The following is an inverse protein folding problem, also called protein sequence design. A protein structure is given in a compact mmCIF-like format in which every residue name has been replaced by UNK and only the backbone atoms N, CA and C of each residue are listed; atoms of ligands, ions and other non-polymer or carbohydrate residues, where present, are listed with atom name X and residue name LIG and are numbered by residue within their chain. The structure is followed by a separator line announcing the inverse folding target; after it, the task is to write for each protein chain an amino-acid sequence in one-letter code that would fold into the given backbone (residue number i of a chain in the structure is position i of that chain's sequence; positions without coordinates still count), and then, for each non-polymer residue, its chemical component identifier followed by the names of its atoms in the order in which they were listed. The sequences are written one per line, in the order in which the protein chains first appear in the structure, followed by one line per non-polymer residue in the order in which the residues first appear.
data_IF_465609499335
#
_entry.id   IF_465609499335
#
_cell.length_a   1.000
_cell.length_b   1.000
_cell.length_c   1.000
_cell.angle_alpha   90.00
_cell.angle_beta   90.00
_cell.angle_gamma   90.00
#
_symmetry.space_group_name_H-M   'P 1'
#
loop_
_entity.id
_entity.type
_entity.pdbx_description
1 polymer ?
#
# COMPACT_ATOMS: atom_id res chain seq x y z
N UNK A 1 1.36 45.54 42.42
CA UNK A 1 1.18 44.49 41.48
C UNK A 1 2.25 45.61 40.17
N UNK A 2 2.36 46.90 40.49
CA UNK A 2 3.17 47.76 39.71
C UNK A 2 4.62 47.45 39.44
N UNK A 3 5.27 46.98 40.06
CA UNK A 3 6.68 46.63 40.12
C UNK A 3 6.87 45.00 39.57
N UNK A 4 5.69 44.15 39.96
CA UNK A 4 5.80 43.03 39.02
C UNK A 4 5.51 42.95 37.57
N UNK A 5 4.57 43.81 37.24
CA UNK A 5 4.58 44.58 35.44
C UNK A 5 5.35 45.10 35.13
N UNK A 6 5.95 45.86 35.71
CA UNK A 6 7.31 46.57 34.93
C UNK A 6 8.67 45.64 34.77
N UNK A 7 8.54 44.72 35.95
CA UNK A 7 9.24 43.74 35.63
C UNK A 7 9.37 42.41 34.26
N UNK A 8 8.36 42.12 34.30
CA UNK A 8 7.45 41.64 33.65
C UNK A 8 7.59 42.37 31.94
N UNK A 9 7.71 43.73 31.69
CA UNK A 9 7.84 44.51 30.44
C UNK A 9 9.14 44.87 30.28
N UNK A 10 9.79 45.23 31.68
CA UNK A 10 11.49 44.99 30.72
C UNK A 10 12.28 43.59 30.80
N UNK A 11 11.48 42.44 31.20
CA UNK A 11 12.17 41.54 30.77
C UNK A 11 11.61 40.97 29.46
N UNK A 12 10.51 41.35 28.57
CA UNK A 12 9.77 41.02 27.66
C UNK A 12 10.92 41.81 26.59
N UNK A 13 11.26 43.04 26.83
CA UNK A 13 12.14 44.11 26.20
C UNK A 13 13.47 43.51 26.24
N UNK A 14 14.42 43.26 27.09
CA UNK A 14 15.59 42.90 27.35
C UNK A 14 15.34 41.36 26.62
N UNK A 15 15.10 40.56 26.77
CA UNK A 15 14.86 39.04 25.83
C UNK A 15 14.79 39.30 24.56
N UNK A 16 14.22 40.19 23.87
CA UNK A 16 15.00 40.89 22.48
C UNK A 16 16.33 40.95 21.96
N UNK A 17 16.70 41.48 22.72
CA UNK A 17 18.43 42.01 22.65
C UNK A 17 18.96 40.85 22.77
N UNK A 18 18.68 39.72 23.69
CA UNK A 18 20.11 38.95 23.70
C UNK A 18 19.72 37.62 22.07
N UNK A 19 18.21 38.08 21.76
CA UNK A 19 18.56 36.89 20.59
C UNK A 19 18.52 37.96 19.44
N UNK A 20 18.43 39.16 19.93
CA UNK A 20 18.87 40.06 18.41
C UNK A 20 20.57 39.95 17.98
N UNK A 21 21.55 39.93 19.21
CA UNK A 21 22.91 39.76 19.48
C UNK A 21 23.20 38.21 18.93
N UNK A 22 22.73 37.28 19.04
CA UNK A 22 22.59 35.96 18.37
C UNK A 22 22.75 35.72 17.17
N UNK A 23 21.45 36.86 16.59
CA UNK A 23 21.26 36.62 15.53
C UNK A 23 21.72 37.69 14.88
N UNK A 24 22.42 38.66 14.85
CA UNK A 24 23.74 39.37 14.08
C UNK A 24 24.74 38.93 14.22
N UNK A 25 25.10 38.41 15.07
CA UNK A 25 26.46 37.58 15.69
C UNK A 25 27.38 38.41 15.97
N UNK A 26 27.53 39.81 16.79
CA UNK A 26 27.98 40.37 17.42
C UNK A 26 28.85 39.70 18.70
N UNK A 27 29.62 39.13 18.66
CA UNK A 27 30.51 38.15 19.92
C UNK A 27 30.57 39.06 21.09
N UNK A 28 31.18 39.87 20.77
CA UNK A 28 32.26 40.85 21.62
C UNK A 28 30.62 41.40 22.31
N UNK A 29 29.62 41.95 21.92
CA UNK A 29 28.34 42.50 22.37
C UNK A 29 27.61 41.60 23.09
N UNK A 30 27.61 40.23 22.91
CA UNK A 30 26.95 39.05 23.75
C UNK A 30 27.66 38.74 24.64
N UNK A 31 28.96 39.12 24.36
CA UNK A 31 29.69 38.53 26.13
C UNK A 31 29.69 39.69 26.70
N UNK A 32 29.45 41.03 26.62
CA UNK A 32 29.01 42.01 27.20
C UNK A 32 27.65 41.98 27.96
N UNK A 33 27.04 41.33 27.37
CA UNK A 33 25.64 41.08 28.15
C UNK A 33 25.52 39.85 28.46
N UNK A 34 26.19 38.68 28.77
CA UNK A 34 26.09 37.96 29.52
C UNK A 34 27.02 37.83 30.70
N UNK A 35 27.85 39.00 30.68
CA UNK A 35 28.65 39.61 31.90
C UNK A 35 27.96 40.45 32.65
N UNK A 36 26.58 41.09 32.25
CA UNK A 36 25.79 41.88 33.17
C UNK A 36 24.98 41.34 33.72
N UNK A 37 24.10 40.22 32.67
CA UNK A 37 22.60 39.74 33.05
C UNK A 37 22.88 38.21 32.53
N UNK A 38 22.57 37.29 32.81
CA UNK A 38 22.38 35.75 32.67
C UNK A 38 20.88 35.20 32.69
N UNK A 39 20.02 36.42 32.99
CA UNK A 39 18.38 35.45 33.64
C UNK A 39 18.03 34.96 32.16
N UNK A 40 18.35 35.81 31.32
CA UNK A 40 17.42 35.32 29.32
C UNK A 40 18.12 34.11 28.82
N UNK A 41 19.31 34.03 29.28
CA UNK A 41 20.07 33.47 28.69
C UNK A 41 19.05 31.84 27.99
N UNK A 42 18.09 31.57 28.64
CA UNK A 42 16.81 30.28 28.33
C UNK A 42 15.83 30.80 28.11
N UNK A 43 15.42 31.97 27.69
CA UNK A 43 14.09 32.41 27.27
C UNK A 43 14.04 32.24 25.63
N UNK A 44 12.56 31.86 25.41
CA UNK A 44 12.37 31.57 24.31
C UNK A 44 11.72 33.18 23.42
N UNK A 45 11.99 33.01 22.59
CA UNK A 45 11.08 34.85 21.62
C UNK A 45 9.68 34.05 21.49
N UNK A 46 8.96 34.51 20.90
CA UNK A 46 8.04 34.41 19.66
C UNK A 46 7.71 33.29 19.43
N UNK A 47 8.82 32.33 19.22
CA UNK A 47 8.50 31.39 18.05
C UNK A 47 8.83 30.03 18.69
N UNK A 48 9.23 30.42 20.23
CA UNK A 48 9.52 29.53 20.89
C UNK A 48 10.61 28.68 20.94
N UNK A 49 11.55 29.21 20.44
CA UNK A 49 12.94 29.34 20.04
C UNK A 49 13.94 29.95 21.42
N UNK A 50 14.82 29.15 21.82
CA UNK A 50 16.23 30.16 23.02
C UNK A 50 17.29 30.64 22.23
N UNK A 51 18.11 31.80 23.07
CA UNK A 51 19.03 31.56 22.04
C UNK A 51 20.13 30.76 21.32
N UNK A 52 20.29 29.72 22.03
CA UNK A 52 21.13 28.09 22.13
C UNK A 52 20.41 28.23 20.60
N UNK A 53 19.16 27.78 20.31
CA UNK A 53 18.77 27.26 19.18
C UNK A 53 18.72 28.20 18.04
N UNK A 54 18.93 29.68 18.30
CA UNK A 54 19.06 30.36 17.42
C UNK A 54 20.54 30.43 17.09
N UNK A 55 22.02 30.43 17.60
CA UNK A 55 23.34 30.37 17.23
C UNK A 55 23.41 28.88 16.90
N UNK A 56 22.29 28.03 16.89
CA UNK A 56 22.50 26.68 16.46
C UNK A 56 22.08 26.37 14.44
N UNK A 57 20.93 27.26 14.33
CA UNK A 57 20.55 27.70 13.25
C UNK A 57 21.19 28.00 12.08
N UNK A 58 21.94 29.60 12.62
CA UNK A 58 23.06 30.69 12.40
C UNK A 58 24.26 29.71 12.01
N UNK A 59 24.60 28.50 12.48
CA UNK A 59 25.89 27.89 12.40
C UNK A 59 27.02 29.28 13.10
N UNK A 60 26.62 28.76 14.31
CA UNK A 60 27.80 29.90 15.13
C UNK A 60 28.11 29.73 16.38
N UNK A 61 28.95 28.35 16.26
CA UNK A 61 29.81 27.60 16.98
C UNK A 61 30.50 28.21 18.61
N UNK A 62 31.12 29.27 18.10
CA UNK A 62 31.94 30.79 18.94
C UNK A 62 30.69 30.68 20.06
N UNK A 63 29.35 31.41 19.80
CA UNK A 63 28.24 31.80 19.61
C UNK A 63 27.46 30.85 20.98
N UNK A 64 27.56 29.62 19.83
CA UNK A 64 26.53 28.40 20.70
C UNK A 64 27.43 28.27 22.21
N UNK A 65 29.00 27.61 21.98
CA UNK A 65 30.17 27.77 23.64
C UNK A 65 29.68 28.78 24.58
N UNK A 66 29.25 30.13 23.84
CA UNK A 66 29.78 31.21 24.85
C UNK A 66 28.07 30.82 25.48
N UNK A 67 26.91 30.70 24.59
CA UNK A 67 25.81 30.44 25.41
C UNK A 67 26.19 29.70 26.72
N UNK A 68 26.63 28.05 26.23
CA UNK A 68 26.75 26.88 27.24
C UNK A 68 27.44 26.90 28.46
N UNK A 69 28.38 27.85 28.25
CA UNK A 69 29.46 28.55 28.91
C UNK A 69 28.75 29.16 30.24
N UNK A 70 27.46 30.35 29.78
CA UNK A 70 27.04 31.14 30.53
C UNK A 70 25.47 29.95 31.36
N UNK A 71 25.52 28.78 31.25
CA UNK A 71 24.57 27.63 31.29
C UNK A 71 23.19 28.07 30.54
N UNK A 72 23.13 28.34 29.54
CA UNK A 72 22.17 27.80 28.39
C UNK A 72 21.85 26.22 28.34
N UNK A 73 20.61 26.37 28.78
CA UNK A 73 20.19 24.88 28.34
C UNK A 73 19.99 23.97 27.18
N UNK A 74 21.06 23.30 27.15
CA UNK A 74 21.19 22.22 26.51
C UNK A 74 20.30 21.51 25.45
N UNK A 75 19.46 21.14 26.20
CA UNK A 75 18.39 20.52 26.44
C UNK A 75 16.95 21.00 26.18
N UNK A 76 17.25 22.59 25.77
CA UNK A 76 15.94 23.09 26.03
C UNK A 76 15.13 22.86 24.89
N UNK A 77 13.26 22.70 25.18
CA UNK A 77 12.99 22.17 23.51
C UNK A 77 12.47 23.57 22.91
N UNK A 78 13.03 23.04 21.28
CA UNK A 78 11.91 24.14 20.74
C UNK A 78 10.31 24.15 20.82
N UNK A 79 9.86 24.78 20.20
CA UNK A 79 8.29 25.12 19.65
C UNK A 79 7.85 25.50 18.40
N UNK A 80 6.84 25.10 17.89
CA UNK A 80 6.53 25.01 16.60
C UNK A 80 7.22 24.43 15.51
N UNK A 81 7.43 25.31 14.18
CA UNK A 81 8.45 24.42 13.24
C UNK A 81 9.33 24.00 13.50
N UNK A 82 9.58 24.08 14.23
CA UNK A 82 11.46 23.80 15.51
C UNK A 82 11.44 23.10 16.56
N UNK A 83 10.43 22.42 16.82
CA UNK A 83 9.91 21.49 17.84
C UNK A 83 11.20 20.78 18.66
N UNK A 84 12.42 20.92 18.46
CA UNK A 84 13.55 19.55 18.20
C UNK A 84 14.31 21.01 19.42
N UNK A 85 15.24 19.67 19.48
CA UNK A 85 15.90 20.63 20.67
C UNK A 85 17.53 20.79 19.87
N UNK A 86 18.57 22.02 20.43
CA UNK A 86 19.25 22.52 19.76
C UNK A 86 20.52 21.31 19.22
N UNK A 87 20.96 20.09 20.03
CA UNK A 87 20.93 19.40 19.27
C UNK A 87 20.70 18.56 17.93
N UNK A 88 19.02 18.39 18.32
CA UNK A 88 18.59 17.65 16.61
C UNK A 88 18.51 18.81 15.43
N UNK A 89 18.18 20.10 16.15
CA UNK A 89 18.82 21.11 14.66
C UNK A 89 19.70 21.26 14.47
N UNK A 90 21.12 21.19 15.09
CA UNK A 90 22.15 21.26 14.48
C UNK A 90 23.03 19.63 13.99
N UNK A 91 22.08 18.74 14.55
CA UNK A 91 21.88 17.25 13.36
C UNK A 91 21.64 17.33 12.49
N UNK A 92 20.23 18.27 12.22
CA UNK A 92 19.10 17.85 11.05
C UNK A 92 20.19 18.86 9.95
N UNK A 93 20.73 19.99 10.37
CA UNK A 93 21.55 20.86 9.58
C UNK A 93 22.53 20.23 8.92
N UNK A 94 22.76 19.48 9.78
CA UNK A 94 24.80 19.10 9.56
C UNK A 94 25.99 20.16 10.48
N UNK A 95 25.57 20.41 11.63
CA UNK A 95 26.48 21.50 11.96
C UNK A 95 27.28 20.34 13.07
N UNK A 96 28.80 19.69 12.50
CA UNK A 96 29.30 18.91 13.54
C UNK A 96 30.06 19.50 14.41
N UNK A 97 30.85 20.62 14.23
CA UNK A 97 31.23 21.33 15.15
C UNK A 97 30.60 21.43 16.60
N UNK A 98 29.37 22.11 16.46
CA UNK A 98 27.93 22.09 17.25
C UNK A 98 27.85 21.49 17.94
N UNK A 99 27.34 19.93 17.10
CA UNK A 99 27.15 18.91 17.34
C UNK A 99 28.00 18.42 18.88
N UNK A 100 29.40 18.50 18.16
CA UNK A 100 30.30 17.98 19.39
C UNK A 100 30.31 19.18 21.04
N UNK A 101 30.31 20.18 20.81
CA UNK A 101 29.96 21.04 21.58
C UNK A 101 28.83 20.99 22.17
N UNK A 102 27.66 20.74 21.67
CA UNK A 102 26.82 20.32 22.59
C UNK A 102 27.07 19.07 23.70
N UNK A 103 26.88 18.10 22.76
CA UNK A 103 27.15 16.54 23.44
C UNK A 103 28.47 16.99 24.66
N UNK A 104 29.43 17.76 24.39
CA UNK A 104 30.39 17.87 25.45
C UNK A 104 29.86 18.31 26.54
N UNK A 105 28.68 19.44 26.54
CA UNK A 105 28.25 20.24 27.39
C UNK A 105 26.84 18.98 28.15
N UNK A 106 26.74 18.37 27.55
CA UNK A 106 25.54 17.62 28.35
C UNK A 106 24.40 17.45 27.74
N UNK A 107 24.20 17.35 26.23
CA UNK A 107 23.02 17.21 25.49
C UNK A 107 22.77 15.60 25.68
N UNK A 108 21.20 15.35 26.03
CA UNK A 108 20.90 14.23 25.89
C UNK A 108 20.41 13.80 24.73
N UNK A 109 21.41 13.05 24.61
CA UNK A 109 21.02 12.37 23.04
C UNK A 109 20.19 11.72 22.97
N UNK A 110 19.32 10.86 23.15
CA UNK A 110 18.00 10.49 23.54
C UNK A 110 17.17 10.98 23.75
N UNK A 111 17.11 12.58 24.18
CA UNK A 111 15.82 13.87 24.44
C UNK A 111 15.00 13.39 22.85
N UNK A 112 13.76 13.35 23.97
CA UNK A 112 12.77 13.37 22.58
C UNK A 112 12.15 15.02 22.04
N UNK A 113 11.19 15.06 21.01
CA UNK A 113 10.48 15.76 20.76
C UNK A 113 8.98 15.57 20.93
N UNK A 114 7.99 16.39 20.59
CA UNK A 114 6.48 16.41 20.41
C UNK A 114 6.48 15.03 19.86
N UNK A 115 6.54 14.99 18.46
CA UNK A 115 6.98 13.83 17.48
C UNK A 115 7.32 12.59 18.06
N UNK A 116 8.04 12.49 19.50
CA UNK A 116 9.00 11.35 20.11
C UNK A 116 10.06 11.52 19.31
N UNK A 117 10.37 11.75 18.17
CA UNK A 117 11.93 11.64 17.56
C UNK A 117 13.29 12.39 18.48
N UNK A 118 14.37 11.72 18.19
CA UNK A 118 15.56 11.97 19.06
C UNK A 118 16.45 12.25 17.66
N UNK A 119 17.65 13.21 18.25
CA UNK A 119 18.34 13.97 17.19
C UNK A 119 19.04 12.48 16.85
N UNK A 120 19.05 11.01 16.53
CA UNK A 120 19.37 9.72 15.73
C UNK A 120 17.90 9.88 14.92
N UNK A 121 16.89 10.16 14.85
CA UNK A 121 16.39 10.20 13.50
C UNK A 121 16.48 11.29 12.39
N UNK A 122 17.23 12.09 12.58
CA UNK A 122 17.44 13.33 12.12
C UNK A 122 18.54 12.44 11.26
N UNK A 123 19.65 12.66 12.08
CA UNK A 123 20.64 12.13 11.00
C UNK A 123 20.48 11.04 10.15
N UNK A 124 19.79 10.15 10.86
CA UNK A 124 19.51 9.06 9.71
C UNK A 124 18.57 9.54 8.52
N UNK A 125 17.77 10.29 8.64
CA UNK A 125 16.78 10.74 8.11
C UNK A 125 17.54 11.72 6.73
N UNK A 126 18.76 12.56 7.26
CA UNK A 126 19.00 12.98 6.22
C UNK A 126 20.70 12.24 5.92
N UNK A 127 20.31 10.89 5.89
CA UNK A 127 21.27 9.88 5.72
C UNK A 127 23.44 10.62 5.99
N UNK A 128 23.35 11.12 7.20
CA UNK A 128 24.54 11.47 7.46
C UNK A 128 25.55 10.11 8.16
N UNK A 129 25.94 9.44 7.92
CA UNK A 129 26.78 8.24 8.29
C UNK A 129 27.54 9.11 9.64
N UNK A 130 28.55 9.97 9.49
CA UNK A 130 29.35 10.72 10.44
C UNK A 130 28.70 10.95 11.56
N UNK A 131 27.70 11.84 11.24
CA UNK A 131 26.47 12.46 12.48
C UNK A 131 26.14 11.15 12.87
N UNK A 132 25.68 9.89 12.28
CA UNK A 132 24.85 8.63 12.78
C UNK A 132 26.05 7.77 13.74
N UNK A 133 27.33 7.77 13.20
CA UNK A 133 28.04 7.10 14.30
C UNK A 133 28.14 8.29 15.36
N UNK A 134 28.95 8.88 15.57
CA UNK A 134 28.97 9.79 16.33
C UNK A 134 27.86 9.95 17.50
N UNK A 135 26.16 9.61 16.93
CA UNK A 135 25.12 9.49 18.32
C UNK A 135 25.44 8.55 18.83
N UNK A 136 25.92 7.44 17.59
CA UNK A 136 25.71 6.18 18.54
C UNK A 136 26.80 6.11 19.40
N UNK A 137 28.27 6.00 19.17
CA UNK A 137 28.99 6.41 20.02
C UNK A 137 29.02 6.91 21.23
N UNK A 138 28.15 8.03 21.18
CA UNK A 138 27.82 8.81 22.53
C UNK A 138 26.31 7.87 22.91
N UNK A 139 26.41 6.64 22.50
CA UNK A 139 25.07 5.81 23.61
C UNK A 139 23.65 6.28 23.11
N UNK A 140 22.83 6.89 21.76
CA UNK A 140 21.98 6.88 21.41
C UNK A 140 20.89 5.75 21.08
N UNK A 141 19.63 5.65 21.82
CA UNK A 141 19.30 3.76 21.63
C UNK A 141 18.75 4.14 20.21
N UNK A 142 19.31 3.15 18.88
CA UNK A 142 19.08 2.71 17.74
C UNK A 142 17.64 2.24 18.17
N UNK A 143 16.94 1.88 18.89
CA UNK A 143 15.62 1.20 18.97
C UNK A 143 14.71 2.03 19.92
N UNK A 144 14.96 3.77 20.03
CA UNK A 144 14.21 4.57 19.65
C UNK A 144 12.92 4.95 19.06
N UNK A 145 12.01 4.76 19.28
CA UNK A 145 10.85 4.62 18.30
C UNK A 145 10.68 6.24 18.27
N UNK A 146 9.80 6.43 17.48
CA UNK A 146 9.02 7.68 17.09
C UNK A 146 7.69 7.60 17.78
N UNK A 147 7.06 8.59 17.77
CA UNK A 147 5.09 8.77 18.36
C UNK A 147 4.46 7.30 17.79
N UNK A 148 4.72 7.38 15.92
CA UNK A 148 4.20 6.23 15.34
C UNK A 148 5.14 4.89 15.41
N UNK A 149 6.34 4.87 16.14
CA UNK A 149 6.97 3.64 16.27
C UNK A 149 7.57 3.32 15.00
N UNK A 150 8.26 4.56 14.40
CA UNK A 150 9.00 4.50 13.39
C UNK A 150 10.49 4.91 13.90
N UNK A 151 11.07 3.47 13.79
CA UNK A 151 12.89 3.34 14.24
C UNK A 151 13.53 4.24 13.36
N UNK A 152 15.15 4.59 13.80
CA UNK A 152 16.08 5.03 13.36
C UNK A 152 16.42 4.34 11.98
N UNK A 153 16.39 2.50 12.03
CA UNK A 153 16.09 1.76 11.12
C UNK A 153 15.23 1.37 9.70
N UNK A 154 13.75 1.55 10.40
CA UNK A 154 12.57 2.41 9.19
C UNK A 154 13.11 3.23 8.61
N UNK A 155 13.50 4.37 8.83
CA UNK A 155 13.79 6.07 8.69
C UNK A 155 14.72 5.44 7.41
N UNK A 156 16.12 4.55 7.68
CA UNK A 156 16.48 4.22 7.02
C UNK A 156 16.47 3.77 5.25
N UNK A 157 15.70 3.15 5.49
CA UNK A 157 14.86 2.36 4.28
C UNK A 157 14.44 3.58 3.15
N UNK A 158 13.99 4.51 3.84
CA UNK A 158 13.46 5.53 2.53
C UNK A 158 15.29 6.69 2.15
N UNK A 159 15.95 6.26 2.81
CA UNK A 159 17.52 7.54 2.51
C UNK A 159 18.13 6.28 1.32
N UNK A 160 19.44 6.99 1.21
CA UNK A 160 19.75 6.15 0.21
C UNK A 160 21.18 5.16 0.89
N UNK A 161 21.38 5.39 2.36
CA UNK A 161 22.08 5.10 3.51
C UNK A 161 22.10 3.38 3.64
N UNK A 162 22.38 2.65 3.17
CA UNK A 162 23.06 1.37 2.98
C UNK A 162 24.42 1.11 4.17
N UNK A 163 24.75 2.32 4.20
CA UNK A 163 25.75 2.42 5.19
C UNK A 163 25.07 2.78 6.55
N UNK A 164 24.35 3.64 6.43
CA UNK A 164 23.43 4.24 7.71
C UNK A 164 22.95 2.91 8.75
N UNK A 165 22.00 2.27 7.78
CA UNK A 165 21.15 1.13 7.92
C UNK A 165 22.67 0.22 8.97
N UNK A 166 23.47 0.26 7.95
CA UNK A 166 24.83 -0.99 8.62
C UNK A 166 24.67 -0.58 10.12
N UNK A 167 25.90 1.02 10.10
CA UNK A 167 26.09 1.84 11.80
C UNK A 167 25.09 0.99 12.25
N UNK A 168 23.35 1.21 12.18
CA UNK A 168 22.17 1.44 12.90
C UNK A 168 22.67 -0.15 13.57
N UNK A 169 22.83 -1.53 12.42
CA UNK A 169 22.40 -3.09 12.46
C UNK A 169 23.77 -3.25 13.62
N UNK A 170 24.69 -2.58 13.50
CA UNK A 170 25.57 -2.84 13.99
C UNK A 170 26.14 -2.48 15.64
N UNK A 171 25.21 -1.34 15.80
CA UNK A 171 24.74 -0.71 17.01
C UNK A 171 23.98 -1.91 17.83
N UNK A 172 23.32 -2.55 17.29
CA UNK A 172 22.09 -3.63 17.86
C UNK A 172 21.10 -3.61 17.59
N UNK A 173 20.99 -2.66 16.67
CA UNK A 173 18.87 -2.20 16.49
C UNK A 173 18.26 -3.66 16.33
N UNK A 174 17.05 -3.81 16.99
CA UNK A 174 16.24 -4.86 17.27
C UNK A 174 15.24 -4.71 15.32
N UNK A 175 15.79 -5.77 14.63
CA UNK A 175 15.41 -5.55 13.20
C UNK A 175 13.73 -6.53 13.08
N UNK A 176 13.00 -6.75 14.54
CA UNK A 176 11.89 -7.72 15.00
C UNK A 176 10.92 -6.23 15.21
N UNK A 177 11.71 -4.98 15.72
CA UNK A 177 10.18 -3.56 16.43
C UNK A 177 9.27 -3.65 15.25
N UNK A 178 8.43 -3.04 15.81
CA UNK A 178 6.80 -3.00 14.57
C UNK A 178 6.61 -1.40 15.05
N UNK A 179 6.00 -0.57 13.68
CA UNK A 179 5.64 0.67 13.93
C UNK A 179 3.76 0.48 14.04
N UNK A 180 3.40 1.08 14.41
CA UNK A 180 2.07 1.05 14.38
C UNK A 180 0.72 0.54 13.31
N UNK A 181 1.61 0.14 12.36
CA UNK A 181 1.29 -0.46 11.39
C UNK A 181 1.39 -2.30 11.57
N UNK A 182 1.80 -2.59 12.48
CA UNK A 182 2.82 -3.91 12.78
C UNK A 182 4.05 -4.01 11.74
N UNK A 183 4.19 -2.87 10.75
CA UNK A 183 5.66 -3.11 9.76
C UNK A 183 7.09 -3.46 10.84
N UNK A 184 7.47 -4.25 10.31
CA UNK A 184 9.21 -3.94 10.37
C UNK A 184 9.87 -3.14 9.57
N UNK A 185 11.07 -3.29 9.60
CA UNK A 185 12.40 -2.59 8.70
C UNK A 185 12.24 -3.23 7.42
N UNK A 186 12.15 -4.21 7.05
CA UNK A 186 12.08 -5.23 6.19
C UNK A 186 10.81 -4.79 5.33
N UNK A 187 9.65 -4.89 6.01
CA UNK A 187 8.04 -4.29 5.19
C UNK A 187 8.23 -3.41 4.58
N UNK A 188 9.22 -2.23 4.88
CA UNK A 188 9.84 -1.07 3.89
C UNK A 188 10.46 -0.96 3.20
N UNK A 189 11.46 -1.99 3.43
CA UNK A 189 12.52 -1.71 2.57
C UNK A 189 12.73 -2.96 1.57
N UNK A 190 11.30 -3.24 1.50
CA UNK A 190 10.74 -4.45 0.60
C UNK A 190 9.59 -3.73 -0.49
N UNK A 191 8.54 -2.72 0.69
CA UNK A 191 7.75 -2.14 -0.99
C UNK A 191 8.73 -1.13 -1.33
N UNK A 192 9.58 -0.45 -0.80
CA UNK A 192 10.63 0.76 -1.65
C UNK A 192 10.98 0.16 -2.91
N UNK A 193 11.57 -1.28 -2.68
CA UNK A 193 12.45 -1.89 -3.27
C UNK A 193 14.01 -1.84 -3.05
N UNK A 194 14.47 -2.00 -1.63
CA UNK A 194 15.65 -1.25 -1.55
C UNK A 194 16.39 -2.67 -1.10
N UNK A 195 17.06 -3.52 -2.83
CA UNK A 195 17.35 -4.82 -3.14
C UNK A 195 18.49 -4.96 -1.73
N UNK A 196 19.66 -3.82 -1.66
CA UNK A 196 21.13 -4.60 -0.96
C UNK A 196 20.29 -4.53 0.23
N UNK A 197 19.26 -3.35 0.89
CA UNK A 197 19.18 -3.20 2.11
C UNK A 197 18.42 -4.83 2.73
N UNK A 198 17.55 -4.77 2.10
CA UNK A 198 16.47 -5.94 1.88
C UNK A 198 16.96 -7.38 2.85
N UNK A 199 18.39 -7.36 1.38
CA UNK A 199 19.38 -8.57 1.56
C UNK A 199 19.99 -8.82 2.72
N UNK A 200 20.44 -7.69 3.15
CA UNK A 200 21.20 -7.10 4.18
C UNK A 200 20.61 -7.42 5.42
N UNK A 201 19.40 -6.98 5.36
CA UNK A 201 18.68 -6.89 6.62
C UNK A 201 18.12 -9.06 7.04
N UNK A 202 17.67 -9.22 5.86
CA UNK A 202 17.67 -10.95 6.28
C UNK A 202 18.82 -12.04 6.48
N UNK A 203 20.06 -11.34 5.86
CA UNK A 203 21.58 -11.96 6.24
C UNK A 203 21.93 -11.71 7.56
N UNK A 204 21.49 -10.53 8.20
CA UNK A 204 21.76 -10.42 9.38
C UNK A 204 20.39 -10.60 10.48
N UNK A 205 18.96 -11.22 10.19
CA UNK A 205 18.51 -12.41 11.16
C UNK A 205 17.30 -11.54 10.94
N UNK A 206 17.07 -10.65 10.13
CA UNK A 206 15.48 -10.38 10.33
C UNK A 206 14.38 -11.19 9.28
N UNK A 207 13.27 -11.59 9.92
CA UNK A 207 12.42 -12.65 9.97
C UNK A 207 11.76 -12.30 8.28
N UNK A 208 11.57 -12.82 7.36
CA UNK A 208 11.08 -13.02 6.38
C UNK A 208 9.56 -13.62 5.77
N UNK A 209 9.16 -13.88 6.96
CA UNK A 209 7.37 -14.32 7.43
C UNK A 209 6.99 -13.33 8.18
N UNK A 210 7.57 -12.12 8.49
CA UNK A 210 6.74 -11.39 9.75
C UNK A 210 5.77 -10.92 9.38
N UNK A 211 4.25 -11.07 9.92
CA UNK A 211 3.20 -10.65 9.02
C UNK A 211 2.94 -8.96 10.11
N UNK A 212 2.55 -8.07 9.19
CA UNK A 212 1.68 -6.80 9.80
C UNK A 212 0.32 -6.90 10.30
N UNK A 213 -0.07 -6.00 11.06
CA UNK A 213 -1.38 -6.22 11.50
C UNK A 213 -2.72 -6.65 10.29
N UNK A 214 -2.48 -6.18 8.94
CA UNK A 214 -3.38 -6.76 8.52
C UNK A 214 -2.86 -8.23 7.64
N UNK A 215 -1.67 -8.93 8.43
CA UNK A 215 -1.68 -10.02 8.05
C UNK A 215 -0.44 -10.24 6.78
N UNK A 216 -0.04 -9.05 5.93
CA UNK A 216 0.75 -8.84 4.96
C UNK A 216 2.41 -9.13 5.21
N UNK A 217 3.08 -10.11 4.75
CA UNK A 217 4.37 -10.73 5.42
C UNK A 217 5.84 -9.47 4.08
N UNK A 218 6.56 -9.31 4.34
CA UNK A 218 7.40 -8.36 3.57
C UNK A 218 7.32 -8.65 1.90
N UNK A 219 7.12 -10.03 1.58
CA UNK A 219 7.08 -10.24 0.55
C UNK A 219 5.54 -9.38 -0.17
N UNK A 220 4.68 -9.50 0.26
CA UNK A 220 3.38 -9.06 0.40
C UNK A 220 3.75 -7.82 -0.36
N UNK A 221 4.15 -6.78 0.72
CA UNK A 221 4.76 -5.75 0.49
C UNK A 221 5.89 -5.28 -0.52
N UNK A 222 6.42 -6.03 -0.88
CA UNK A 222 7.58 -6.14 -2.47
C UNK A 222 6.45 -6.29 -3.38
N UNK A 223 5.26 -6.97 -3.28
CA UNK A 223 4.21 -7.17 -4.41
C UNK A 223 3.87 -5.88 -4.53
N UNK A 224 3.17 -5.35 -3.45
CA UNK A 224 2.90 -3.80 -3.74
C UNK A 224 3.22 -2.87 -3.51
N UNK A 225 4.68 -2.64 -3.79
CA UNK A 225 5.16 -2.24 -4.65
C UNK A 225 5.59 -2.16 -5.92
N UNK A 226 5.72 -3.21 -6.74
CA UNK A 226 5.98 -3.56 -8.23
C UNK A 226 7.37 -3.80 -7.78
N UNK A 227 7.84 -4.67 -6.79
CA UNK A 227 9.67 -4.51 -6.78
C UNK A 227 10.20 -5.87 -6.76
N UNK A 228 10.14 -6.15 -8.01
CA UNK A 228 10.83 -7.23 -8.46
C UNK A 228 11.57 -8.37 -7.44
N UNK A 229 12.69 -7.38 -8.10
CA UNK A 229 13.93 -7.71 -7.48
C UNK A 229 14.30 -7.66 -5.38
N UNK A 230 12.92 -7.39 -5.35
CA UNK A 230 12.73 -7.49 -3.84
C UNK A 230 12.57 -8.54 -3.41
N UNK A 231 11.24 -8.25 -4.15
CA UNK A 231 10.71 -10.00 -4.03
C UNK A 231 11.41 -11.28 -4.38
N UNK A 232 12.41 -11.08 -5.14
CA UNK A 232 13.28 -12.48 -5.40
C UNK A 232 14.35 -12.49 -4.18
N UNK A 233 14.96 -11.46 -3.59
CA UNK A 233 15.63 -11.65 -2.90
C UNK A 233 14.96 -11.82 -1.19
N UNK A 234 13.58 -11.80 -1.02
CA UNK A 234 13.03 -12.19 -0.27
C UNK A 234 12.34 -13.95 0.14
N UNK A 235 12.25 -13.92 -1.58
CA UNK A 235 12.00 -15.78 -2.18
C UNK A 235 13.05 -16.52 -1.93
N UNK A 236 14.51 -15.82 -2.34
CA UNK A 236 15.83 -16.63 -1.78
C UNK A 236 15.90 -16.63 -0.38
N UNK A 237 15.95 -15.46 0.36
CA UNK A 237 15.74 -15.46 1.98
C UNK A 237 14.84 -16.16 2.36
N UNK A 238 14.00 -17.04 1.93
CA UNK A 238 13.06 -18.02 2.57
C UNK A 238 11.33 -17.65 2.95
N UNK A 239 11.26 -16.58 2.29
CA UNK A 239 9.64 -15.96 2.59
C UNK A 239 8.69 -17.23 1.69
N UNK A 240 7.91 -17.52 2.49
CA UNK A 240 6.89 -18.04 2.02
C UNK A 240 6.07 -17.50 0.72
N UNK A 241 6.17 -17.96 -0.31
CA UNK A 241 5.53 -17.35 -1.62
C UNK A 241 4.08 -17.80 -1.41
N UNK A 242 3.15 -18.95 -0.74
CA UNK A 242 1.84 -19.05 -0.79
C UNK A 242 1.07 -18.56 0.56
N UNK A 243 2.34 -17.44 1.33
CA UNK A 243 1.63 -16.91 2.74
C UNK A 243 0.49 -16.21 2.87
N UNK A 244 -1.03 -16.49 3.90
CA UNK A 244 -1.68 -15.78 3.31
C UNK A 244 -1.80 -14.71 4.38
N UNK A 245 -2.43 -13.42 3.74
CA UNK A 245 -2.62 -12.97 5.01
C UNK A 245 -4.51 -12.85 5.50
N UNK A 246 -4.79 -12.11 6.41
CA UNK A 246 -5.73 -11.90 6.97
C UNK A 246 -7.05 -11.93 6.06
N UNK A 247 -6.73 -11.91 4.73
CA UNK A 247 -8.21 -11.86 3.90
C UNK A 247 -8.07 -13.43 3.13
N UNK A 248 -6.79 -14.16 3.52
CA UNK A 248 -6.53 -15.15 2.89
C UNK A 248 -5.65 -14.86 1.44
N UNK A 249 -5.48 -13.69 1.26
CA UNK A 249 -4.80 -13.20 -0.43
C UNK A 249 -3.60 -13.80 -0.26
N UNK A 250 -2.78 -14.10 -0.68
CA UNK A 250 -1.53 -14.78 -0.98
C UNK A 250 -0.38 -13.56 -2.00
N UNK A 251 0.67 -13.61 -1.94
CA UNK A 251 0.62 -12.72 -2.95
C UNK A 251 0.85 -13.04 -4.09
N UNK A 252 0.40 -13.87 -4.74
CA UNK A 252 0.26 -14.19 -6.23
C UNK A 252 -1.35 -13.43 -6.65
N UNK A 253 -2.24 -13.27 -5.21
CA UNK A 253 -3.73 -12.67 -5.83
C UNK A 253 -3.22 -11.11 -5.48
N UNK A 254 -2.02 -10.93 -4.80
CA UNK A 254 -1.73 -9.19 -4.75
C UNK A 254 -1.45 -8.54 -6.40
N UNK A 255 -0.26 -9.30 -6.70
CA UNK A 255 0.69 -9.47 -7.99
C UNK A 255 -0.90 -9.62 -9.13
N UNK A 256 -1.31 -10.61 -8.97
CA UNK A 256 -2.67 -10.37 -10.35
C UNK A 256 -4.02 -9.13 -10.01
N UNK A 257 -3.80 -8.55 -8.68
CA UNK A 257 -4.85 -7.26 -8.69
C UNK A 257 -4.33 -5.75 -9.63
N UNK A 258 -2.58 -6.14 -8.84
CA UNK A 258 -2.46 -4.90 -9.28
C UNK A 258 -1.71 -4.67 -10.56
N UNK A 259 -1.40 -6.24 -11.80
CA UNK A 259 -1.10 -5.98 -12.60
C UNK A 259 0.55 -6.64 -13.05
N UNK A 260 1.06 -6.46 -11.73
CA UNK A 260 2.39 -7.21 -11.87
C UNK A 260 2.81 -8.31 -12.55
N UNK A 261 3.32 -8.41 -13.77
CA UNK A 261 3.44 -9.38 -14.48
C UNK A 261 4.47 -10.16 -14.50
N UNK A 262 5.84 -9.35 -13.93
CA UNK A 262 6.95 -9.99 -13.71
C UNK A 262 7.15 -10.83 -12.30
N UNK A 263 6.43 -10.08 -11.27
CA UNK A 263 6.24 -10.37 -9.95
C UNK A 263 5.53 -12.05 -10.01
N UNK A 264 4.09 -11.88 -11.08
CA UNK A 264 3.49 -13.25 -10.79
C UNK A 264 3.93 -13.85 -11.84
N UNK A 265 4.99 -14.35 -13.08
CA UNK A 265 6.34 -14.99 -13.14
C UNK A 265 7.13 -15.43 -12.41
N UNK A 266 7.86 -14.34 -11.46
CA UNK A 266 8.48 -14.86 -10.41
C UNK A 266 7.77 -15.73 -9.26
N UNK A 267 6.90 -15.36 -8.93
CA UNK A 267 5.87 -16.56 -8.00
C UNK A 267 5.38 -17.77 -8.21
N UNK A 268 5.09 -17.37 -9.81
CA UNK A 268 4.81 -19.14 -10.23
C UNK A 268 6.20 -19.52 -10.00
N UNK A 269 6.72 -19.46 -10.85
CA UNK A 269 8.01 -20.29 -11.04
C UNK A 269 8.83 -20.83 -9.80
N UNK A 270 8.18 -20.03 -8.62
CA UNK A 270 8.72 -20.10 -7.58
C UNK A 270 8.07 -21.13 -6.38
N UNK A 271 6.70 -20.97 -7.19
CA UNK A 271 6.28 -22.81 -6.51
C UNK A 271 4.46 -21.93 -5.76
N UNK A 272 4.24 -20.92 -6.43
CA UNK A 272 3.34 -19.83 -5.71
C UNK A 272 1.81 -20.95 -6.50
N UNK A 273 0.88 -21.36 -5.28
CA UNK A 273 -0.28 -21.77 -5.98
C UNK A 273 -0.73 -20.76 -6.31
N UNK A 274 -1.79 -21.70 -7.82
CA UNK A 274 -2.39 -20.98 -8.81
C UNK A 274 -4.13 -20.86 -8.46
N UNK A 275 -4.06 -22.45 -7.36
CA UNK A 275 -5.64 -22.43 -6.99
C UNK A 275 -5.89 -22.04 -5.30
N UNK A 276 -4.71 -21.60 -4.55
CA UNK A 276 -5.30 -20.93 -3.61
C UNK A 276 -6.70 -19.43 -3.59
N UNK A 277 -7.15 -19.80 -2.52
CA UNK A 277 -8.51 -19.21 -2.53
C UNK A 277 -8.44 -18.08 -1.45
N UNK A 278 -8.89 -16.87 -2.17
CA UNK A 278 -9.30 -15.33 -0.43
C UNK A 278 -10.06 -16.24 0.11
N UNK A 279 -10.70 -15.07 1.09
CA UNK A 279 -11.49 -15.28 2.05
C UNK A 279 -13.25 -15.27 1.49
N UNK A 280 -13.46 -14.38 0.15
CA UNK A 280 -14.69 -14.50 -0.40
C UNK A 280 -14.57 -15.86 -1.72
N UNK A 281 -13.29 -16.14 -1.86
CA UNK A 281 -12.65 -17.85 -2.38
C UNK A 281 -12.39 -17.18 -3.91
N UNK A 282 -12.59 -16.36 -4.10
CA UNK A 282 -11.52 -16.13 -5.51
C UNK A 282 -10.05 -16.37 -5.74
N UNK A 283 -9.76 -17.40 -6.81
CA UNK A 283 -7.98 -17.64 -7.26
C UNK A 283 -7.49 -16.00 -7.88
N UNK A 284 -6.22 -16.27 -7.94
CA UNK A 284 -5.65 -15.10 -8.85
C UNK A 284 -6.45 -15.09 -9.66
N UNK A 285 -6.67 -15.88 -10.72
CA UNK A 285 -7.21 -15.84 -11.92
C UNK A 285 -8.63 -15.21 -12.04
N UNK A 286 -9.34 -15.48 -11.03
CA UNK A 286 -10.25 -14.16 -11.25
C UNK A 286 -10.53 -12.85 -10.92
N UNK A 287 -8.99 -13.01 -9.74
CA UNK A 287 -9.14 -11.28 -10.00
C UNK A 287 -8.17 -10.85 -11.10
N UNK A 288 -7.37 -11.87 -11.80
CA UNK A 288 -6.68 -11.30 -12.90
C UNK A 288 -7.92 -10.75 -14.24
N UNK A 289 -8.87 -11.81 -14.10
CA UNK A 289 -9.54 -11.78 -15.08
C UNK A 289 -10.87 -10.41 -14.85
N UNK A 290 -11.04 -10.50 -13.62
CA UNK A 290 -11.75 -9.29 -12.88
C UNK A 290 -11.40 -7.82 -13.30
N UNK A 291 -10.28 -7.69 -13.31
CA UNK A 291 -8.86 -6.33 -13.40
C UNK A 291 -8.40 -5.89 -15.03
N UNK A 292 -8.97 -6.92 -15.92
CA UNK A 292 -7.82 -6.87 -17.00
C UNK A 292 -7.26 -7.04 -17.58
N UNK A 293 -6.37 -8.08 -16.67
CA UNK A 293 -4.70 -8.53 -16.65
C UNK A 293 -4.74 -9.66 -17.90
N UNK A 294 -4.62 -9.22 -19.02
CA UNK A 294 -4.45 -10.39 -19.96
C UNK A 294 -3.20 -11.16 -19.97
N UNK A 295 -2.04 -10.41 -20.08
CA UNK A 295 -1.30 -11.48 -19.88
C UNK A 295 -0.40 -12.30 -18.84
N UNK A 296 -1.37 -11.45 -17.72
CA UNK A 296 -1.07 -12.35 -16.17
C UNK A 296 -2.52 -13.70 -16.59
N UNK A 297 -3.52 -13.26 -16.91
CA UNK A 297 -4.16 -14.33 -16.90
C UNK A 297 -3.57 -15.83 -18.19
N UNK A 298 -2.83 -15.15 -18.94
CA UNK A 298 -2.23 -15.90 -20.12
C UNK A 298 -1.77 -16.71 -19.41
N UNK A 299 -0.81 -15.64 -18.92
CA UNK A 299 0.35 -17.02 -17.75
C UNK A 299 -0.18 -18.03 -17.16
N UNK A 300 -0.86 -17.82 -16.42
CA UNK A 300 -2.21 -18.66 -15.32
C UNK A 300 -2.37 -20.17 -16.38
N UNK A 301 -2.91 -19.87 -17.74
CA UNK A 301 -3.55 -20.65 -18.06
C UNK A 301 -2.57 -21.62 -18.88
N UNK A 302 -1.70 -21.10 -19.32
CA UNK A 302 -0.38 -21.67 -19.54
C UNK A 302 0.41 -22.59 -18.88
N UNK A 303 0.56 -22.47 -17.10
CA UNK A 303 1.28 -22.83 -16.28
C UNK A 303 -0.16 -24.05 -15.78
N UNK A 304 -1.13 -24.10 -16.14
CA UNK A 304 -1.99 -25.16 -16.14
C UNK A 304 -2.87 -24.72 -15.14
N UNK A 305 -3.08 -23.14 -14.85
CA UNK A 305 -4.42 -22.89 -13.99
C UNK A 305 -5.65 -23.82 -14.73
N UNK A 306 -6.67 -23.71 -13.62
CA UNK A 306 -7.97 -24.01 -13.98
C UNK A 306 -8.65 -22.76 -14.14
N UNK A 307 -9.32 -22.75 -15.60
CA UNK A 307 -10.10 -21.36 -15.94
C UNK A 307 -11.24 -21.76 -15.65
N UNK A 308 -11.68 -23.05 -14.78
CA UNK A 308 -12.78 -23.13 -14.21
C UNK A 308 -13.06 -23.28 -12.49
N UNK A 309 -11.87 -22.58 -12.01
CA UNK A 309 -11.88 -22.52 -10.84
C UNK A 309 -12.86 -21.76 -10.21
N UNK A 310 -13.42 -22.01 -9.37
CA UNK A 310 -14.99 -21.56 -8.43
C UNK A 310 -15.23 -21.83 -7.29
N UNK A 311 -15.87 -20.94 -6.66
CA UNK A 311 -16.27 -20.29 -5.57
C UNK A 311 -17.83 -20.38 -5.38
N UNK A 312 -18.60 -21.51 -4.83
CA UNK A 312 -20.51 -21.22 -4.93
C UNK A 312 -20.52 -21.20 -6.56
N UNK A 313 -20.21 -21.68 -7.57
CA UNK A 313 -20.06 -21.11 -8.77
C UNK A 313 -19.43 -20.41 -9.77
N UNK A 314 -19.14 -19.35 -9.10
CA UNK A 314 -18.68 -17.92 -9.92
C UNK A 314 -17.17 -18.29 -10.45
N UNK A 315 -16.98 -18.34 -11.59
CA UNK A 315 -15.94 -18.31 -12.52
C UNK A 315 -15.31 -17.46 -13.24
N UNK A 316 -13.43 -17.26 -13.39
CA UNK A 316 -13.22 -15.88 -14.04
C UNK A 316 -14.24 -15.62 -14.91
N UNK A 317 -14.61 -16.80 -16.02
CA UNK A 317 -15.17 -16.02 -17.03
C UNK A 317 -16.48 -15.24 -16.84
N UNK A 318 -17.89 -15.70 -16.16
CA UNK A 318 -18.65 -14.89 -14.97
C UNK A 318 -18.23 -13.51 -14.75
N UNK A 319 -16.86 -13.57 -14.27
CA UNK A 319 -16.37 -12.10 -14.09
C UNK A 319 -16.09 -11.04 -15.11
N UNK A 320 -15.61 -12.19 -15.92
CA UNK A 320 -15.12 -11.03 -17.39
C UNK A 320 -16.37 -10.65 -17.99
N UNK A 321 -17.41 -10.99 -17.90
CA UNK A 321 -18.18 -11.12 -18.98
C UNK A 321 -19.11 -10.01 -18.37
N UNK A 322 -19.46 -9.91 -16.65
CA UNK A 322 -20.17 -8.84 -15.88
C UNK A 322 -19.17 -7.80 -16.11
N UNK A 323 -18.07 -7.99 -16.51
CA UNK A 323 -16.98 -6.44 -16.20
C UNK A 323 -17.04 -6.03 -17.44
N UNK A 324 -17.24 -6.83 -18.64
CA UNK A 324 -17.21 -6.55 -19.95
C UNK A 324 -15.50 -6.70 -20.87
N UNK A 325 -14.53 -7.46 -20.10
CA UNK A 325 -13.56 -7.60 -20.62
C UNK A 325 -13.54 -8.55 -21.96
N UNK A 326 -13.61 -8.62 -23.03
CA UNK A 326 -14.01 -8.97 -24.16
C UNK A 326 -12.56 -10.14 -24.55
N UNK A 327 -11.30 -9.48 -24.20
CA UNK A 327 -10.16 -10.07 -24.26
C UNK A 327 -9.98 -11.00 -23.39
N UNK A 328 -10.40 -11.16 -22.60
CA UNK A 328 -9.99 -12.10 -20.98
C UNK A 328 -11.26 -12.57 -21.38
N UNK A 329 -12.20 -12.63 -21.57
CA UNK A 329 -13.56 -13.76 -22.26
C UNK A 329 -13.17 -14.48 -23.37
N UNK A 330 -12.36 -14.31 -24.56
CA UNK A 330 -11.74 -14.82 -25.51
C UNK A 330 -10.72 -15.79 -24.69
N UNK A 331 -9.72 -15.28 -24.11
CA UNK A 331 -8.57 -16.43 -23.78
C UNK A 331 -9.45 -17.20 -22.50
N UNK A 332 -9.71 -17.07 -22.04
CA UNK A 332 -10.45 -18.10 -20.64
C UNK A 332 -11.02 -19.67 -21.88
N UNK A 333 -11.92 -18.75 -23.03
CA UNK A 333 -13.00 -19.75 -23.59
C UNK A 333 -11.59 -20.74 -24.65
N UNK A 334 -10.79 -19.93 -24.80
CA UNK A 334 -9.69 -20.35 -25.79
C UNK A 334 -8.95 -21.33 -24.56
N UNK A 335 -9.15 -21.37 -23.57
CA UNK A 335 -8.28 -21.44 -22.14
C UNK A 335 -9.23 -22.99 -21.94
N UNK A 336 -10.54 -23.52 -22.67
CA UNK A 336 -11.22 -24.87 -22.33
C UNK A 336 -12.15 -23.92 -21.21
N UNK A 337 -12.36 -22.91 -20.63
CA UNK A 337 -13.44 -22.52 -19.96
C UNK A 337 -14.94 -23.12 -20.01
N UNK A 338 -15.63 -23.50 -18.99
CA UNK A 338 -17.19 -24.23 -19.47
C UNK A 338 -17.96 -23.00 -19.74
N UNK A 339 -18.64 -23.32 -20.65
CA UNK A 339 -20.15 -22.58 -20.81
C UNK A 339 -21.28 -22.81 -19.97
N UNK A 340 -21.07 -23.90 -19.12
CA UNK A 340 -22.07 -24.42 -18.57
C UNK A 340 -22.59 -24.55 -16.92
N UNK A 341 -21.47 -23.67 -16.37
CA UNK A 341 -21.18 -23.41 -15.41
C UNK A 341 -21.93 -22.45 -14.81
N UNK A 342 -22.93 -23.10 -13.71
CA UNK A 342 -24.11 -21.76 -13.09
C UNK A 342 -23.15 -20.94 -12.09
N UNK A 343 -23.22 -19.48 -11.92
CA UNK A 343 -23.03 -19.16 -10.98
C UNK A 343 -23.70 -19.06 -9.38
N UNK A 344 -23.52 -18.43 -8.20
CA UNK A 344 -24.22 -18.28 -7.43
C UNK A 344 -25.68 -18.07 -7.66
N UNK A 345 -25.98 -17.31 -8.81
CA UNK A 345 -27.66 -17.53 -8.38
C UNK A 345 -28.37 -17.89 -9.91
N UNK A 346 -27.29 -19.25 -10.13
CA UNK A 346 -28.27 -20.03 -11.61
C UNK A 346 -27.73 -19.92 -12.47
N UNK A 347 -27.09 -18.67 -12.79
CA UNK A 347 -26.59 -17.80 -14.19
C UNK A 347 -25.58 -18.52 -14.75
N UNK A 348 -25.59 -18.94 -16.33
CA UNK A 348 -24.58 -19.73 -16.78
C UNK A 348 -24.27 -18.42 -17.78
N UNK A 349 -22.73 -18.30 -18.09
CA UNK A 349 -21.52 -16.91 -18.87
C UNK A 349 -22.82 -16.79 -20.26
N UNK A 350 -23.43 -17.44 -20.74
CA UNK A 350 -24.24 -16.98 -21.70
C UNK A 350 -25.42 -16.19 -20.91
N UNK A 351 -26.18 -16.31 -20.21
CA UNK A 351 -27.20 -15.76 -19.40
C UNK A 351 -26.44 -13.82 -19.48
N UNK A 352 -25.20 -13.87 -18.13
CA UNK A 352 -24.66 -12.51 -18.24
C UNK A 352 -24.06 -12.59 -19.18
N UNK A 353 -23.48 -12.62 -20.42
CA UNK A 353 -22.97 -12.17 -21.99
C UNK A 353 -24.31 -11.70 -21.82
N UNK A 354 -25.79 -11.96 -21.84
CA UNK A 354 -26.96 -11.42 -22.42
C UNK A 354 -26.74 -10.29 -21.50
N UNK A 355 -27.21 -10.43 -20.33
CA UNK A 355 -27.58 -8.94 -19.67
C UNK A 355 -26.63 -8.06 -19.40
N UNK A 356 -25.55 -8.00 -20.16
CA UNK A 356 -24.36 -7.24 -20.27
C UNK A 356 -24.92 -6.56 -21.79
N UNK A 357 -25.79 -6.99 -22.49
CA UNK A 357 -25.80 -6.70 -23.56
C UNK A 357 -24.76 -6.46 -24.81
N UNK A 358 -23.60 -7.56 -24.91
CA UNK A 358 -22.85 -7.34 -25.58
C UNK A 358 -22.98 -8.42 -26.96
N UNK A 359 -23.64 -8.54 -27.70
CA UNK A 359 -24.55 -9.12 -28.88
C UNK A 359 -23.04 -10.12 -29.89
N UNK A 360 -21.63 -9.46 -29.28
CA UNK A 360 -20.91 -9.76 -30.78
C UNK A 360 -20.59 -11.10 -29.33
N UNK A 361 -20.33 -10.60 -28.10
CA UNK A 361 -19.96 -11.75 -27.56
C UNK A 361 -21.13 -13.16 -27.12
N UNK A 362 -22.19 -12.77 -27.14
CA UNK A 362 -22.91 -13.30 -27.27
C UNK A 362 -23.23 -14.47 -28.64
N UNK A 363 -22.98 -14.21 -29.60
CA UNK A 363 -22.68 -15.00 -30.51
C UNK A 363 -21.49 -15.79 -30.74
N UNK A 364 -20.47 -15.52 -30.27
CA UNK A 364 -18.89 -15.80 -30.02
C UNK A 364 -19.71 -17.39 -29.32
N UNK A 365 -20.22 -17.13 -27.85
CA UNK A 365 -20.66 -17.93 -26.88
C UNK A 365 -21.40 -18.90 -27.41
N UNK A 366 -22.81 -18.56 -28.40
CA UNK A 366 -23.07 -19.35 -29.17
C UNK A 366 -22.82 -20.32 -29.75
N UNK A 367 -21.89 -19.58 -30.56
CA UNK A 367 -21.08 -20.99 -31.91
C UNK A 367 -20.82 -21.94 -31.12
N UNK A 368 -19.84 -21.50 -29.83
CA UNK A 368 -19.16 -22.83 -29.03
C UNK A 368 -20.05 -23.72 -28.70
N UNK A 369 -21.41 -23.42 -28.91
CA UNK A 369 -22.34 -25.01 -28.61
C UNK A 369 -22.67 -25.25 -26.97
N UNK A 370 -22.63 -24.53 -25.95
CA UNK A 370 -23.43 -24.13 -24.86
C UNK A 370 -25.11 -24.95 -24.71
N UNK A 371 -25.37 -25.28 -23.60
CA UNK A 371 -26.97 -25.48 -23.39
C UNK A 371 -27.73 -24.35 -23.07
N UNK A 372 -28.13 -23.48 -24.45
CA UNK A 372 -29.10 -22.75 -24.20
C UNK A 372 -30.31 -22.64 -23.49
N UNK A 373 -30.69 -23.66 -22.94
CA UNK A 373 -31.48 -24.27 -21.86
C UNK A 373 -31.53 -24.14 -20.97
N UNK A 374 -30.63 -24.28 -20.59
CA UNK A 374 -29.93 -24.35 -18.81
C UNK A 374 -30.81 -22.80 -18.00
N UNK A 375 -31.75 -23.49 -17.06
CA UNK A 375 -32.08 -22.42 -16.55
C UNK A 375 -31.56 -21.70 -15.09
N UNK A 376 -31.53 -20.72 -14.45
CA UNK A 376 -30.91 -19.75 -13.25
C UNK A 376 -32.03 -20.50 -12.49
N UNK A 377 -31.76 -19.83 -10.94
CA UNK A 377 -32.35 -20.19 -9.82
C UNK A 377 -33.91 -19.75 -10.04
N UNK A 378 -34.32 -18.68 -10.94
CA UNK A 378 -35.69 -18.48 -11.10
C UNK A 378 -36.29 -19.58 -11.76
N UNK A 379 -35.62 -20.55 -12.19
CA UNK A 379 -36.32 -21.27 -13.96
C UNK A 379 -35.99 -20.50 -15.11
N UNK A 380 -35.15 -18.94 -14.97
CA UNK A 380 -35.23 -18.35 -16.22
C UNK A 380 -34.35 -19.37 -17.11
N UNK A 381 -34.24 -19.21 -18.27
CA UNK A 381 -33.38 -19.45 -19.02
C UNK A 381 -32.67 -18.07 -20.20
N UNK A 382 -32.01 -18.23 -21.06
CA UNK A 382 -30.97 -17.47 -21.61
C UNK A 382 -32.16 -16.53 -23.13
N UNK A 383 -33.16 -17.65 -23.11
CA UNK A 383 -34.40 -16.59 -24.01
C UNK A 383 -35.36 -15.70 -23.33
N UNK A 384 -35.75 -16.28 -21.81
CA UNK A 384 -36.38 -15.06 -21.17
C UNK A 384 -35.63 -13.54 -20.75
N UNK A 385 -33.85 -13.82 -20.62
CA UNK A 385 -33.41 -13.27 -20.44
C UNK A 385 -33.31 -12.12 -21.67
N UNK A 386 -32.96 -12.61 -22.87
CA UNK A 386 -33.07 -11.85 -24.21
C UNK A 386 -34.49 -11.22 -24.54
N UNK A 387 -35.58 -11.78 -24.28
CA UNK A 387 -36.77 -11.09 -24.46
C UNK A 387 -37.17 -9.31 -23.71
N UNK A 388 -36.79 -10.05 -22.09
CA UNK A 388 -36.81 -9.14 -20.83
C UNK A 388 -35.41 -7.80 -21.83
N UNK A 389 -34.42 -8.00 -22.81
CA UNK A 389 -33.45 -7.00 -23.04
C UNK A 389 -34.07 -6.02 -24.52
N UNK A 390 -35.47 -7.16 -24.88
CA UNK A 390 -35.74 -6.99 -26.21
C UNK A 390 -34.75 -6.63 -27.78
N UNK A 391 -33.75 -7.88 -27.73
CA UNK A 391 -32.58 -8.03 -28.47
C UNK A 391 -32.87 -9.31 -29.56
N UNK A 392 -33.71 -8.25 -30.54
CA UNK A 392 -34.55 -9.43 -31.70
C UNK A 392 -32.81 -10.03 -32.32
N UNK A 393 -31.80 -9.86 -32.08
CA UNK A 393 -30.83 -10.40 -33.26
C UNK A 393 -30.62 -11.50 -31.81
N UNK A 394 -30.14 -11.25 -30.89
CA UNK A 394 -30.36 -12.16 -29.63
C UNK A 394 -31.22 -13.43 -29.75
N UNK A 395 -32.18 -12.90 -29.49
CA UNK A 395 -33.97 -13.87 -29.89
C UNK A 395 -33.59 -14.37 -30.96
N UNK A 396 -32.79 -14.21 -32.17
CA UNK A 396 -33.18 -15.39 -33.20
C UNK A 396 -32.20 -15.98 -33.10
N UNK A 397 -30.69 -15.72 -32.53
CA UNK A 397 -29.37 -16.54 -32.24
C UNK A 397 -30.26 -17.68 -30.96
N UNK A 398 -30.54 -17.42 -30.39
CA UNK A 398 -31.09 -18.17 -29.47
C UNK A 398 -31.85 -19.04 -30.11
N UNK A 399 -32.60 -19.37 -31.21
CA UNK A 399 -33.85 -19.82 -31.27
C UNK A 399 -33.39 -20.71 -32.52
N UNK A 400 -31.87 -20.14 -33.17
CA UNK A 400 -31.73 -20.90 -34.07
C UNK A 400 -30.86 -22.79 -33.44
N UNK A 401 -30.49 -22.32 -32.90
CA UNK A 401 -29.66 -22.90 -31.52
C UNK A 401 -30.49 -24.06 -30.26
N UNK A 402 -31.91 -23.65 -30.74
CA UNK A 402 -32.33 -24.64 -29.99
C UNK A 402 -33.39 -24.28 -28.89
N UNK A 403 -33.59 -22.80 -28.84
CA UNK A 403 -33.66 -22.53 -27.33
C UNK A 403 -35.62 -22.25 -27.53
N UNK A 404 -36.06 -23.54 -26.17
CA UNK A 404 -37.32 -23.47 -26.15
C UNK A 404 -37.79 -22.42 -25.32
N UNK A 405 -38.97 -21.74 -26.31
CA UNK A 405 -39.33 -20.18 -26.31
C UNK A 405 -40.99 -20.74 -25.60
N UNK A 406 -41.22 -21.93 -25.13
CA UNK A 406 -42.16 -22.60 -24.31
C UNK A 406 -41.90 -23.33 -22.75
N UNK A 407 -40.20 -23.08 -22.62
CA UNK A 407 -40.10 -23.04 -21.79
C UNK A 407 -40.19 -22.34 -20.20
N UNK A 408 -41.23 -22.86 -19.34
CA UNK A 408 -41.69 -22.07 -17.92
C UNK A 408 -40.54 -21.65 -17.06
N UNK A 409 -40.61 -20.64 -16.45
CA UNK A 409 -39.84 -19.91 -15.38
C UNK A 409 -40.49 -20.66 -13.85
N UNK A 410 -40.24 -20.53 -12.55
CA UNK A 410 -40.96 -20.77 -11.48
C UNK A 410 -42.24 -20.07 -11.07
N UNK A 411 -42.28 -18.69 -11.93
CA UNK A 411 -43.84 -18.19 -11.54
C UNK A 411 -44.94 -18.33 -13.51
N UNK A 412 -44.03 -19.76 -13.76
CA UNK A 412 -44.76 -20.20 -14.72
C UNK A 412 -45.17 -19.60 -15.95
N UNK A 413 -44.44 -18.70 -16.28
CA UNK A 413 -44.16 -17.47 -17.53
C UNK A 413 -43.12 -18.36 -18.43
N UNK A 414 -43.65 -18.56 -19.69
CA UNK A 414 -42.56 -18.56 -20.92
C UNK A 414 -42.00 -17.58 -21.67
N UNK A 415 -41.00 -17.92 -22.12
CA UNK A 415 -40.45 -16.53 -23.20
C UNK A 415 -41.56 -15.69 -24.34
N UNK A 416 -42.28 -16.89 -24.79
CA UNK A 416 -43.67 -16.39 -25.35
C UNK A 416 -44.17 -15.52 -24.60
N UNK A 417 -45.10 -15.80 -23.47
CA UNK A 417 -46.06 -15.19 -22.44
C UNK A 417 -45.51 -13.72 -22.10
N UNK A 418 -43.97 -14.02 -22.21
CA UNK A 418 -43.20 -12.78 -21.41
C UNK A 418 -43.22 -11.78 -22.77
N UNK A 419 -42.86 -12.16 -23.87
CA UNK A 419 -42.98 -11.74 -25.44
C UNK A 419 -44.40 -10.70 -25.38
N UNK A 420 -45.50 -11.55 -25.54
CA UNK A 420 -47.03 -11.11 -25.47
C UNK A 420 -47.22 -10.38 -24.27
N UNK A 421 -46.91 -10.08 -23.21
CA UNK A 421 -47.15 -8.83 -21.93
C UNK A 421 -46.26 -7.64 -22.03
N UNK A 422 -45.25 -8.13 -23.24
CA UNK A 422 -44.47 -6.62 -23.59
C UNK A 422 -45.44 -5.93 -24.88
N UNK A 423 -46.07 -6.48 -25.53
CA UNK A 423 -47.11 -6.02 -26.36
C UNK A 423 -45.57 -6.25 -27.96
N UNK A 424 -44.77 -6.68 -28.06
CA UNK A 424 -44.03 -6.80 -29.49
C UNK A 424 -44.20 -7.58 -30.14
N UNK A 425 -44.48 -7.07 -31.55
CA UNK A 425 -45.27 -8.52 -32.38
C UNK A 425 -43.92 -8.81 -33.20
N UNK A 426 -42.93 -7.57 -33.40
CA UNK A 426 -41.88 -8.28 -34.05
C UNK A 426 -41.06 -9.94 -33.19
N UNK A 427 -40.78 -9.78 -31.68
CA UNK A 427 -40.70 -10.41 -30.88
C UNK A 427 -41.78 -11.99 -31.32
N UNK A 428 -42.93 -11.87 -30.96
CA UNK A 428 -43.99 -12.93 -31.37
C UNK A 428 -43.67 -13.32 -32.70
N UNK A 429 -43.67 -12.82 -33.18
CA UNK A 429 -43.55 -13.06 -35.05
C UNK A 429 -42.55 -14.13 -35.02
N UNK A 430 -41.28 -13.74 -34.59
CA UNK A 430 -39.97 -14.85 -34.55
C UNK A 430 -39.90 -16.10 -33.64
N UNK A 431 -40.41 -15.42 -32.64
CA UNK A 431 -41.04 -16.87 -31.68
C UNK A 431 -41.83 -17.63 -32.29
N UNK A 432 -42.86 -17.60 -33.25
CA UNK A 432 -43.54 -18.03 -33.94
C UNK A 432 -42.94 -18.77 -35.01
N UNK A 433 -42.20 -18.15 -35.76
CA UNK A 433 -41.35 -18.85 -37.17
C UNK A 433 -40.47 -19.49 -36.61
N UNK A 434 -39.75 -19.89 -35.71
CA UNK A 434 -38.95 -20.69 -35.66
C UNK A 434 -39.54 -21.29 -34.62
N UNK A 435 -40.15 -21.39 -33.12
CA UNK A 435 -40.65 -22.25 -32.25
C UNK A 435 -41.18 -23.46 -33.02
N UNK A 436 -41.77 -23.14 -34.06
CA UNK A 436 -42.77 -24.52 -34.60
C UNK A 436 -41.54 -24.99 -35.52
N UNK A 437 -40.21 -25.23 -35.47
CA UNK A 437 -39.42 -25.61 -36.54
C UNK A 437 -38.64 -26.99 -35.57
N UNK A 438 -38.71 -26.57 -34.46
CA UNK A 438 -38.28 -27.45 -33.35
C UNK A 438 -39.11 -28.62 -33.21
N UNK A 439 -40.15 -28.90 -34.15
CA UNK A 439 -40.84 -30.21 -33.88
C UNK A 439 -41.12 -31.19 -35.02
N UNK A 440 -40.51 -30.50 -35.70
CA UNK A 440 -40.08 -31.55 -36.71
C UNK A 440 -38.42 -32.38 -36.94
N UNK A 441 -39.05 -33.92 -37.14
CA UNK A 441 -38.16 -34.60 -37.09
C UNK A 441 -36.92 -35.03 -37.66
#
# INVERSE_FOLDING_TARGET
MRIVVILLLVATAHAGQLHDLVRTGDLDALREALQQDTSEVNYTDLSGLTPLHWAVREDRADIAELLLFHKADVNAPGEGEDAGTPLMIAVWMGRDAIVEALISNGADVDKRNEAGEAALHYAVGTGNAPLTKVLLHHGANADGADAVGVTALMIATRTAGSEVAGLLIEAGADLSHRDRLGETALHKAARIGRVDLTAFLCRRGAKPNAKDKLGNTPLHTAVEGGKVDAARTLLVAGSDVSAPNSQHLTPLHAAARLGHFDITELLLTSGASSAATSITGLTPMHIAAANDHDRILRLMLVVGGDADSSKKGLTPLHLALRKGHDRIVHMLLDGGASLDRRDDSGNTPLMVAIESSKAEVVGELVVRDPDVNLADDAGNTALHRAIEKQSLPIIRMLLRHGADPDATNEDGVSPRQLAQAAGNDKILYVLDVFGERSHEP
#
